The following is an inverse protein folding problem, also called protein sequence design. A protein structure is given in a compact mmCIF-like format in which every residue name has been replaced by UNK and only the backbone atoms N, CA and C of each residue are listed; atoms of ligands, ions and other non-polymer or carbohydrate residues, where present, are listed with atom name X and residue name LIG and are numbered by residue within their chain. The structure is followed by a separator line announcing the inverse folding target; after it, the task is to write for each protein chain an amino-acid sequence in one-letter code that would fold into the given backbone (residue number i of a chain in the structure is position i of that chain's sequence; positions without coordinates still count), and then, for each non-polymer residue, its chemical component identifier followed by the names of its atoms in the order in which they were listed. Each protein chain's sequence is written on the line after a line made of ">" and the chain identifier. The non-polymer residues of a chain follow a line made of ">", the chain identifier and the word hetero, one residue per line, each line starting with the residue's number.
data_IF_958321539222
#
_entry.id   IF_958321539222
#
_cell.length_a   1.000
_cell.length_b   1.000
_cell.length_c   1.000
_cell.angle_alpha   90.00
_cell.angle_beta   90.00
_cell.angle_gamma   90.00
#
_symmetry.space_group_name_H-M   'P 1'
#
loop_
_entity.id
_entity.type
_entity.pdbx_description
1 polymer ?
#
# COMPACT_ATOMS: atom_id res chain seq x y z
N UNK A 1 8.04 -36.99 0.41
CA UNK A 1 6.69 -36.33 0.29
C UNK A 1 7.06 -35.28 1.43
N UNK A 2 5.61 -34.54 2.03
CA UNK A 2 6.01 -33.92 3.03
C UNK A 2 5.22 -33.74 4.23
N UNK A 3 5.72 -33.98 5.53
CA UNK A 3 4.83 -34.50 6.39
C UNK A 3 4.82 -33.14 7.92
N UNK A 4 4.56 -33.68 8.74
CA UNK A 4 4.46 -33.05 10.11
C UNK A 4 4.87 -33.58 11.17
N UNK A 5 5.67 -33.63 11.98
CA UNK A 5 5.38 -34.71 13.23
C UNK A 5 4.81 -34.20 14.26
N UNK A 6 4.08 -35.28 14.80
CA UNK A 6 2.90 -35.01 15.51
C UNK A 6 3.35 -35.74 17.20
N UNK A 7 4.14 -36.08 17.53
CA UNK A 7 4.72 -36.34 18.56
C UNK A 7 6.00 -36.25 18.92
N UNK A 8 6.99 -36.38 19.87
CA UNK A 8 8.74 -37.06 19.88
C UNK A 8 8.39 -37.19 21.02
N UNK A 9 9.43 -37.97 21.41
CA UNK A 9 9.80 -38.38 23.40
C UNK A 9 10.74 -38.33 23.70
N UNK A 10 11.78 -38.29 21.97
CA UNK A 10 13.36 -38.17 22.28
C UNK A 10 14.32 -38.93 21.80
N UNK A 11 13.85 -40.24 21.95
CA UNK A 11 14.12 -41.23 20.81
C UNK A 11 13.48 -41.78 19.80
N UNK A 12 12.03 -41.51 19.87
CA UNK A 12 10.75 -41.79 18.92
C UNK A 12 10.17 -40.95 18.80
N UNK A 13 9.40 -41.24 17.81
CA UNK A 13 8.38 -40.20 18.25
C UNK A 13 7.02 -40.76 16.21
N UNK A 14 6.24 -40.36 16.11
CA UNK A 14 5.57 -39.78 15.09
C UNK A 14 5.41 -38.95 13.75
N UNK A 15 4.84 -39.22 13.09
CA UNK A 15 5.13 -37.97 11.94
C UNK A 15 3.89 -38.11 10.68
N UNK A 16 2.83 -37.77 10.57
CA UNK A 16 1.68 -37.63 9.66
C UNK A 16 2.42 -37.21 8.13
N UNK A 17 2.17 -38.36 7.06
CA UNK A 17 2.54 -37.48 5.98
C UNK A 17 1.90 -38.46 4.66
N UNK A 18 1.01 -37.87 3.88
CA UNK A 18 0.16 -38.58 3.25
C UNK A 18 -1.28 -39.36 3.91
N UNK A 19 -1.60 -38.62 4.66
CA UNK A 19 -2.70 -38.83 5.23
C UNK A 19 -2.65 -40.36 6.07
N UNK A 20 -1.66 -40.73 6.54
CA UNK A 20 -0.96 -42.20 7.21
C UNK A 20 -0.04 -41.06 8.39
N UNK A 21 -0.15 -42.38 9.02
CA UNK A 21 1.00 -42.23 10.34
C UNK A 21 2.16 -42.98 10.67
N UNK A 22 2.95 -42.73 10.51
CA UNK A 22 4.65 -43.09 10.48
C UNK A 22 5.44 -42.96 11.94
N UNK A 23 5.70 -44.34 12.55
CA UNK A 23 6.50 -44.28 13.88
C UNK A 23 7.67 -44.20 12.99
N UNK A 24 8.90 -43.34 13.64
CA UNK A 24 10.16 -42.98 13.39
C UNK A 24 10.99 -43.12 14.61
N UNK A 25 12.43 -43.89 14.56
CA UNK A 25 13.38 -43.65 15.70
C UNK A 25 14.68 -42.23 15.20
N UNK A 26 15.23 -41.60 16.06
CA UNK A 26 15.99 -40.44 15.91
C UNK A 26 17.13 -41.36 14.30
N UNK A 27 17.31 -42.53 14.31
CA UNK A 27 17.89 -43.26 13.18
C UNK A 27 17.85 -42.93 12.01
N UNK A 28 16.37 -42.56 11.71
CA UNK A 28 16.10 -41.74 10.32
C UNK A 28 15.73 -40.42 10.26
N UNK A 29 16.35 -39.70 11.45
CA UNK A 29 16.35 -38.09 10.75
C UNK A 29 17.75 -37.40 10.63
N UNK A 30 17.91 -36.98 9.92
CA UNK A 30 18.96 -36.30 8.88
C UNK A 30 19.22 -35.23 8.58
N UNK A 31 18.83 -34.34 10.31
CA UNK A 31 18.58 -33.03 10.70
C UNK A 31 19.70 -32.75 11.73
N UNK A 32 20.29 -31.56 11.50
CA UNK A 32 21.34 -30.97 12.23
C UNK A 32 20.56 -30.51 13.40
N UNK A 33 19.33 -30.17 13.84
CA UNK A 33 17.86 -30.04 14.66
C UNK A 33 17.55 -30.89 15.42
N UNK A 34 17.21 -30.62 16.22
CA UNK A 34 16.98 -32.13 17.51
C UNK A 34 15.26 -32.11 16.40
N UNK A 35 14.37 -33.17 16.19
CA UNK A 35 13.07 -33.12 16.08
C UNK A 35 12.21 -32.60 17.18
N UNK A 36 11.24 -31.72 16.55
CA UNK A 36 10.18 -31.27 17.16
C UNK A 36 8.96 -31.34 17.40
N UNK A 37 7.82 -31.16 18.14
CA UNK A 37 5.94 -31.36 17.61
C UNK A 37 6.02 -30.69 17.09
N UNK A 38 5.31 -30.45 15.83
CA UNK A 38 4.80 -29.32 14.98
C UNK A 38 5.82 -29.16 13.59
N UNK A 39 6.82 -29.66 13.69
CA UNK A 39 8.18 -29.62 12.96
C UNK A 39 7.55 -30.46 11.42
N UNK A 40 7.82 -29.37 10.54
CA UNK A 40 7.46 -29.92 8.62
C UNK A 40 8.77 -30.55 8.51
N UNK A 41 8.40 -31.82 8.09
CA UNK A 41 9.61 -32.60 7.63
C UNK A 41 9.37 -33.27 5.89
N UNK A 42 10.66 -33.06 5.45
CA UNK A 42 10.26 -34.53 3.93
C UNK A 42 10.79 -35.50 4.55
N UNK A 43 9.64 -36.47 4.06
CA UNK A 43 9.46 -37.96 4.45
C UNK A 43 10.00 -38.27 3.37
N UNK A 44 10.79 -39.59 3.07
CA UNK A 44 11.37 -40.65 2.29
C UNK A 44 10.53 -41.46 2.40
N UNK A 45 9.93 -42.29 1.66
CA UNK A 45 9.46 -43.76 1.88
C UNK A 45 9.79 -44.69 1.02
N UNK A 46 10.41 -45.77 1.43
CA UNK A 46 11.08 -47.16 0.26
C UNK A 46 9.65 -48.27 0.73
N UNK A 47 9.36 -48.47 -0.29
CA UNK A 47 8.32 -50.25 -0.01
C UNK A 47 7.28 -50.06 0.87
N UNK A 48 6.74 -48.73 1.18
CA UNK A 48 5.80 -48.60 2.06
C UNK A 48 6.29 -48.16 3.41
N UNK A 49 7.78 -48.39 3.62
CA UNK A 49 8.33 -48.27 4.90
C UNK A 49 8.80 -46.67 5.23
N UNK A 50 9.06 -46.11 5.92
CA UNK A 50 10.22 -44.68 6.57
C UNK A 50 11.38 -45.03 6.66
N UNK A 51 11.88 -44.41 5.52
CA UNK A 51 13.48 -44.48 5.20
C UNK A 51 14.32 -43.05 5.67
N UNK A 52 13.61 -41.88 5.33
CA UNK A 52 14.50 -40.99 6.30
C UNK A 52 13.29 -39.87 6.26
N UNK A 53 13.86 -39.18 7.33
CA UNK A 53 12.99 -37.65 7.52
C UNK A 53 14.27 -36.69 7.38
N UNK A 54 13.68 -35.34 7.09
CA UNK A 54 14.91 -33.98 6.62
C UNK A 54 13.90 -33.05 7.14
N UNK A 55 14.34 -32.18 8.03
CA UNK A 55 13.53 -30.95 8.66
C UNK A 55 13.55 -29.98 7.10
N UNK A 56 12.88 -29.74 7.07
CA UNK A 56 12.17 -28.29 6.05
C UNK A 56 12.65 -27.44 6.59
N UNK A 57 13.54 -26.40 6.39
CA UNK A 57 13.51 -25.03 6.58
C UNK A 57 13.00 -23.91 6.77
N UNK A 58 12.49 -23.06 7.85
CA UNK A 58 11.74 -22.08 7.86
C UNK A 58 11.71 -21.18 6.16
N UNK A 59 12.80 -21.03 6.32
CA UNK A 59 13.53 -19.97 5.17
C UNK A 59 12.57 -20.75 3.73
N UNK A 60 12.61 -22.10 3.52
CA UNK A 60 12.02 -22.59 2.47
C UNK A 60 10.53 -22.85 2.14
N UNK A 61 9.91 -23.06 3.99
CA UNK A 61 8.35 -22.80 3.59
C UNK A 61 8.27 -21.29 3.33
N UNK A 62 8.60 -20.04 4.18
CA UNK A 62 8.67 -18.80 3.52
C UNK A 62 8.67 -18.91 2.26
N UNK A 63 9.72 -19.22 1.28
CA UNK A 63 9.87 -19.01 0.19
C UNK A 63 8.66 -19.81 -0.56
N UNK A 64 8.47 -20.85 -0.20
CA UNK A 64 6.88 -21.48 -1.39
C UNK A 64 6.33 -20.51 -1.18
N UNK A 65 5.67 -20.15 0.71
CA UNK A 65 4.62 -19.42 0.95
C UNK A 65 4.36 -18.00 0.07
N UNK A 66 5.55 -17.52 -0.47
CA UNK A 66 5.99 -16.56 -0.90
C UNK A 66 5.92 -16.57 -2.40
N UNK A 67 5.70 -17.76 -3.39
CA UNK A 67 5.86 -18.26 -4.46
C UNK A 67 4.74 -18.68 -4.90
N UNK A 68 3.69 -19.09 -3.65
CA UNK A 68 2.36 -19.76 -3.81
C UNK A 68 1.54 -17.90 -4.14
N UNK A 69 1.46 -17.31 -2.79
CA UNK A 69 1.02 -15.94 -3.06
C UNK A 69 1.13 -15.30 -4.33
N UNK A 70 2.53 -15.27 -4.67
CA UNK A 70 2.49 -14.45 -6.09
C UNK A 70 2.32 -15.14 -7.32
N UNK A 71 2.11 -15.90 -7.25
CA UNK A 71 1.20 -16.72 -8.60
C UNK A 71 -0.18 -16.80 -8.34
N UNK A 72 -0.15 -16.98 -7.30
CA UNK A 72 -2.38 -16.17 -7.31
C UNK A 72 -1.94 -14.79 -7.37
N UNK A 73 -1.91 -13.81 -6.62
CA UNK A 73 -1.92 -12.33 -6.66
C UNK A 73 -1.53 -12.02 -8.28
N UNK A 74 -0.89 -12.84 -9.17
CA UNK A 74 0.04 -12.68 -10.30
C UNK A 74 -1.87 -12.66 -11.62
N UNK A 75 -2.36 -14.25 -11.02
CA UNK A 75 -3.69 -14.16 -11.47
C UNK A 75 -4.67 -13.09 -11.44
N UNK A 76 -4.67 -12.97 -10.35
CA UNK A 76 -5.38 -11.48 -10.28
C UNK A 76 -5.43 -10.10 -10.41
N UNK A 77 -3.47 -9.90 -10.13
CA UNK A 77 -3.34 -8.81 -11.12
C UNK A 77 -3.57 -8.90 -12.44
N UNK A 78 -3.49 -9.80 -13.39
CA UNK A 78 -4.16 -10.27 -14.48
C UNK A 78 -5.31 -9.69 -14.90
N UNK A 79 -6.22 -10.38 -14.29
CA UNK A 79 -7.66 -10.34 -14.52
C UNK A 79 -7.94 -8.94 -14.36
N UNK A 80 -7.37 -8.03 -12.91
CA UNK A 80 -7.75 -6.36 -13.16
C UNK A 80 -7.03 -5.56 -13.91
N UNK A 81 -5.75 -6.11 -14.56
CA UNK A 81 -5.67 -5.31 -15.46
C UNK A 81 -5.86 -5.18 -17.16
N UNK A 82 -7.10 -6.50 -16.87
CA UNK A 82 -7.44 -6.75 -18.18
C UNK A 82 -8.93 -5.79 -18.24
N UNK A 83 -9.40 -6.15 -16.87
CA UNK A 83 -10.43 -4.98 -16.55
C UNK A 83 -10.68 -3.62 -16.63
N UNK A 84 -9.84 -2.97 -15.56
CA UNK A 84 -9.40 -1.89 -15.46
C UNK A 84 -8.81 -1.08 -16.59
N UNK A 85 -8.14 -1.47 -17.75
CA UNK A 85 -7.17 -1.44 -18.91
C UNK A 85 -5.80 -0.78 -18.19
N UNK A 86 -4.77 -0.59 -19.64
CA UNK A 86 -3.47 0.05 -19.23
C UNK A 86 -3.16 1.22 -18.44
N UNK A 87 -3.90 2.00 -19.34
CA UNK A 87 -3.93 3.49 -18.81
C UNK A 87 -3.95 3.60 -17.47
N UNK A 88 -5.44 3.37 -16.67
CA UNK A 88 -5.33 3.30 -15.59
C UNK A 88 -4.48 2.82 -14.52
N UNK A 89 -4.25 1.49 -14.68
CA UNK A 89 -2.85 0.58 -13.88
C UNK A 89 -1.65 1.55 -14.36
N UNK A 90 -1.43 2.23 -15.32
CA UNK A 90 -0.13 2.78 -15.21
C UNK A 90 -0.14 4.34 -14.54
N UNK A 91 -1.40 4.86 -14.43
CA UNK A 91 -1.57 5.74 -13.55
C UNK A 91 -1.90 5.84 -12.18
N UNK A 92 -2.06 4.34 -11.21
CA UNK A 92 -2.05 4.32 -10.15
C UNK A 92 -0.44 3.65 -9.86
N UNK A 93 0.03 3.31 -10.73
CA UNK A 93 1.76 2.92 -10.58
C UNK A 93 2.05 4.34 -10.30
N UNK A 94 1.89 5.46 -11.53
CA UNK A 94 2.25 6.82 -11.24
C UNK A 94 2.00 7.13 -9.75
N UNK A 95 0.90 7.01 -9.65
CA UNK A 95 0.61 7.34 -7.99
C UNK A 95 1.05 7.20 -7.48
N UNK A 96 1.16 5.52 -6.64
CA UNK A 96 2.10 4.63 -5.58
C UNK A 96 3.66 5.50 -6.04
N UNK A 97 4.27 5.52 -6.53
CA UNK A 97 5.66 5.68 -7.01
C UNK A 97 5.67 7.22 -6.35
N UNK A 98 5.20 8.62 -7.03
CA UNK A 98 4.66 9.87 -6.49
C UNK A 98 4.31 10.34 -4.61
N UNK A 99 3.67 9.26 -4.33
CA UNK A 99 3.42 9.38 -3.45
C UNK A 99 4.15 8.94 -2.10
N UNK A 100 4.68 7.65 -2.91
CA UNK A 100 6.26 7.31 -1.56
C UNK A 100 7.36 8.10 -2.05
N UNK A 101 7.96 8.37 -3.19
CA UNK A 101 9.11 9.01 -3.70
C UNK A 101 9.45 9.97 -3.92
N UNK A 102 8.47 10.75 -4.51
CA UNK A 102 8.53 12.49 -5.27
C UNK A 102 8.04 13.63 -4.06
N UNK A 103 9.10 14.42 -4.05
CA UNK A 103 9.08 15.04 -2.66
C UNK A 103 7.77 16.41 -3.71
N UNK A 104 6.81 16.45 -2.52
CA UNK A 104 5.79 17.08 -3.12
C UNK A 104 5.87 18.67 -2.54
N UNK A 105 6.38 18.66 -0.87
CA UNK A 105 6.79 19.97 -0.31
C UNK A 105 8.15 20.13 -0.21
N UNK A 106 8.85 21.05 -0.16
CA UNK A 106 10.04 21.58 0.29
C UNK A 106 9.93 22.72 1.56
N UNK A 107 10.44 22.23 2.76
CA UNK A 107 10.52 23.80 3.81
C UNK A 107 11.55 24.64 3.46
N UNK A 108 11.21 25.37 3.21
CA UNK A 108 12.14 26.68 3.06
C UNK A 108 12.42 27.50 4.45
N UNK A 109 13.71 27.23 4.91
CA UNK A 109 14.57 27.41 6.17
C UNK A 109 15.78 26.90 6.12
N UNK A 110 16.68 26.74 4.83
CA UNK A 110 17.86 26.27 5.15
C UNK A 110 18.05 24.96 5.89
N UNK A 111 17.09 23.88 6.23
CA UNK A 111 17.70 22.67 6.39
C UNK A 111 16.59 22.04 5.20
N UNK A 112 16.81 21.19 4.17
CA UNK A 112 16.22 20.58 2.66
C UNK A 112 15.64 19.74 3.32
N UNK A 113 14.64 20.06 4.12
CA UNK A 113 13.47 18.74 4.76
C UNK A 113 12.27 19.09 3.78
N UNK A 114 12.33 17.58 2.92
CA UNK A 114 11.18 17.29 1.85
C UNK A 114 10.22 16.36 2.86
N UNK A 115 8.89 16.66 2.38
CA UNK A 115 7.80 15.85 2.30
C UNK A 115 7.42 15.40 1.49
N UNK A 116 7.08 13.78 1.68
CA UNK A 116 6.28 12.95 0.51
C UNK A 116 4.77 12.99 0.78
N UNK A 117 3.72 12.62 0.09
CA UNK A 117 2.62 12.41 0.53
C UNK A 117 2.24 11.47 1.92
N UNK A 118 3.41 10.61 1.68
CA UNK A 118 2.92 9.64 3.49
C UNK A 118 3.60 10.16 4.25
N UNK A 119 4.23 11.17 4.40
CA UNK A 119 4.43 12.16 5.54
C UNK A 119 3.48 13.08 5.84
N UNK A 120 3.20 13.54 5.10
CA UNK A 120 1.52 14.54 4.89
C UNK A 120 0.47 13.81 5.96
N UNK A 121 0.16 12.81 5.22
CA UNK A 121 -1.01 11.49 5.79
C UNK A 121 -1.00 11.34 6.62
N UNK A 122 0.66 11.14 7.39
CA UNK A 122 0.66 10.76 8.70
C UNK A 122 0.70 11.54 9.76
N UNK A 123 0.69 12.85 9.50
CA UNK A 123 -0.17 14.04 10.54
C UNK A 123 0.88 14.42 11.42
N UNK A 124 2.27 13.80 11.63
CA UNK A 124 3.18 13.88 12.72
C UNK A 124 4.53 14.78 11.70
N UNK A 125 4.20 16.27 11.43
CA UNK A 125 5.66 16.56 10.54
C UNK A 125 6.82 16.54 11.41
N UNK A 126 6.77 16.63 12.91
CA UNK A 126 7.62 16.58 13.72
C UNK A 126 8.75 15.33 13.59
N UNK A 127 7.90 14.22 13.40
CA UNK A 127 8.49 12.93 13.17
C UNK A 127 8.66 12.59 11.95
N UNK A 128 8.13 12.97 10.67
CA UNK A 128 8.46 12.81 9.34
C UNK A 128 10.27 13.50 9.03
N UNK A 129 9.96 15.00 9.64
CA UNK A 129 11.54 15.91 9.75
C UNK A 129 12.34 14.52 10.59
N UNK A 130 12.23 14.10 11.22
CA UNK A 130 13.49 13.27 11.87
C UNK A 130 13.65 11.85 11.18
N UNK A 131 12.89 11.60 9.96
CA UNK A 131 13.25 10.41 8.83
C UNK A 131 12.25 9.06 9.73
N UNK A 132 11.27 9.24 11.10
CA UNK A 132 10.19 8.29 11.15
C UNK A 132 8.92 8.50 10.38
N UNK A 133 9.00 8.30 9.47
CA UNK A 133 7.67 7.71 8.90
C UNK A 133 6.62 7.14 9.40
N UNK A 134 5.14 7.62 9.77
CA UNK A 134 3.98 6.78 10.78
C UNK A 134 3.41 5.63 9.47
N UNK A 135 3.51 3.94 10.12
CA UNK A 135 3.56 3.26 8.93
C UNK A 135 1.63 3.70 8.77
N UNK A 136 1.17 4.70 8.95
CA UNK A 136 -0.70 5.03 8.80
C UNK A 136 -0.86 5.96 7.70
N UNK A 137 0.29 6.61 6.80
CA UNK A 137 0.39 7.10 6.00
C UNK A 137 0.54 6.11 4.64
N UNK A 138 1.49 5.55 5.10
CA UNK A 138 1.43 3.97 3.87
C UNK A 138 0.80 3.23 3.85
N UNK A 139 -0.40 2.94 5.07
CA UNK A 139 -1.27 1.99 4.74
C UNK A 139 -2.54 2.77 4.06
N UNK A 140 -2.75 4.37 4.32
CA UNK A 140 -3.76 5.32 3.54
C UNK A 140 -3.53 5.04 2.04
N UNK A 141 -1.85 5.27 1.73
CA UNK A 141 -1.71 5.36 0.32
C UNK A 141 -1.63 4.04 -0.48
N UNK A 142 -1.68 2.81 -0.21
CA UNK A 142 -2.05 1.56 -0.18
C UNK A 142 -3.57 1.26 -0.52
N UNK A 143 -3.71 1.69 0.32
CA UNK A 143 -5.94 1.99 0.66
C UNK A 143 -6.40 2.42 -0.66
N UNK A 144 -6.11 3.54 -0.56
CA UNK A 144 -6.21 4.00 -2.12
C UNK A 144 -5.46 3.88 -3.58
N UNK A 145 -4.13 2.80 -3.35
CA UNK A 145 -3.65 2.09 -4.90
C UNK A 145 -4.88 1.10 -4.64
N UNK A 146 -4.90 -0.18 -4.06
CA UNK A 146 -6.19 -0.79 -3.53
C UNK A 146 -7.67 -0.39 -4.32
N UNK A 147 -7.81 0.79 -4.27
CA UNK A 147 -9.35 0.97 -4.50
C UNK A 147 -9.09 0.72 -6.22
N UNK A 148 -7.78 0.82 -7.16
CA UNK A 148 -7.97 -0.15 -8.52
C UNK A 148 -8.78 -1.13 -8.43
N UNK A 149 -8.56 -2.24 -7.91
CA UNK A 149 -9.45 -3.53 -7.86
C UNK A 149 -11.02 -3.46 -7.52
N UNK A 150 -11.29 -2.21 -6.63
CA UNK A 150 -12.88 -2.13 -6.45
C UNK A 150 -14.10 -2.72 -7.56
N UNK A 151 -13.56 -1.87 -8.72
CA UNK A 151 -14.67 -2.11 -9.89
C UNK A 151 -14.88 -3.93 -10.20
N UNK A 152 -13.74 -4.58 -9.74
CA UNK A 152 -13.27 -5.67 -10.32
C UNK A 152 -14.39 -6.84 -9.54
N UNK A 153 -13.91 -6.35 -8.75
CA UNK A 153 -14.77 -7.18 -7.40
C UNK A 153 -16.52 -6.85 -7.01
N UNK A 154 -16.39 -5.35 -6.99
CA UNK A 154 -17.63 -4.71 -7.08
C UNK A 154 -18.17 -4.02 -8.51
N UNK A 155 -19.63 -5.23 -8.96
CA UNK A 155 -19.63 -4.96 -10.12
C UNK A 155 -21.27 -4.34 -9.88
N UNK A 156 -20.75 -3.36 -8.71
CA UNK A 156 -22.20 -2.40 -8.55
C UNK A 156 -21.79 -1.04 -9.72
N UNK A 157 -22.98 -0.36 -10.08
CA UNK A 157 -23.08 0.57 -11.00
C UNK A 157 -21.63 1.73 -10.39
N UNK A 158 -21.54 2.37 -9.18
CA UNK A 158 -20.78 3.00 -8.35
C UNK A 158 -19.88 2.73 -8.23
N UNK A 159 -18.70 1.41 -8.81
CA UNK A 159 -17.71 0.78 -8.36
C UNK A 159 -16.69 1.58 -9.12
N UNK A 160 -17.05 2.19 -10.45
CA UNK A 160 -15.69 3.04 -11.33
C UNK A 160 -15.57 4.08 -10.69
N UNK A 161 -16.74 4.67 -9.15
CA UNK A 161 -16.19 6.20 -8.38
C UNK A 161 -14.81 6.17 -7.70
N UNK A 162 -14.75 4.57 -7.47
CA UNK A 162 -13.43 4.31 -6.21
C UNK A 162 -11.97 4.80 -7.22
N UNK A 163 -12.07 4.85 -8.73
CA UNK A 163 -10.97 5.64 -8.84
C UNK A 163 -10.59 7.07 -8.48
N UNK A 164 -12.20 7.94 -7.77
CA UNK A 164 -11.49 8.95 -7.33
C UNK A 164 -11.08 9.28 -6.02
N UNK A 165 -10.60 7.97 -5.23
CA UNK A 165 -10.76 7.40 -3.91
C UNK A 165 -8.74 8.25 -4.01
N UNK A 166 -7.94 8.35 -4.49
CA UNK A 166 -6.77 8.41 -4.67
C UNK A 166 -6.93 10.18 -4.66
N UNK A 167 -7.82 10.79 -5.55
CA UNK A 167 -8.38 12.39 -5.24
C UNK A 167 -8.42 12.78 -3.62
N UNK A 168 -9.28 11.97 -3.44
CA UNK A 168 -10.08 12.51 -2.03
C UNK A 168 -8.66 11.86 -0.67
N UNK A 169 -8.21 11.16 -0.78
CA UNK A 169 -6.98 11.14 -0.02
C UNK A 169 -5.88 12.18 0.01
N UNK A 170 -5.62 12.74 -1.49
CA UNK A 170 -4.53 13.33 -1.75
C UNK A 170 -5.22 15.06 -1.41
N UNK A 171 -6.47 14.89 -1.75
CA UNK A 171 -7.32 16.41 -0.80
C UNK A 171 -7.24 16.21 0.72
N UNK A 172 -7.49 15.45 1.38
CA UNK A 172 -7.52 15.51 2.92
C UNK A 172 -6.02 15.55 3.51
N UNK A 173 -4.97 15.15 2.58
CA UNK A 173 -3.74 15.35 2.88
C UNK A 173 -3.07 16.58 2.83
N UNK A 174 -3.67 17.38 1.70
CA UNK A 174 -3.10 18.79 1.76
C UNK A 174 -3.82 20.00 2.01
N UNK A 175 -5.21 19.61 2.68
CA UNK A 175 -6.19 20.45 3.35
C UNK A 175 -5.76 21.12 4.76
N UNK A 176 -5.08 20.46 5.14
CA UNK A 176 -4.32 21.09 6.74
C UNK A 176 -3.62 22.36 6.63
N UNK A 177 -2.29 21.72 5.14
CA UNK A 177 -1.50 22.94 4.56
C UNK A 177 -2.44 24.26 4.16
N UNK A 178 -3.01 23.84 3.33
CA UNK A 178 -4.41 24.88 2.91
C UNK A 178 -4.74 25.64 3.83
N UNK A 179 -5.18 25.38 4.87
CA UNK A 179 -6.16 25.74 5.61
C UNK A 179 -5.12 26.49 6.82
N UNK A 180 -4.08 26.19 6.84
CA UNK A 180 -3.18 26.97 7.50
C UNK A 180 -2.57 28.10 6.89
N UNK A 181 -2.77 27.92 5.57
CA UNK A 181 -1.68 29.40 4.79
C UNK A 181 -3.15 30.02 4.52
N UNK A 182 -4.08 29.81 4.40
CA UNK A 182 -5.37 30.51 4.49
C UNK A 182 -5.76 31.54 5.70
N UNK A 183 -5.20 30.94 6.73
CA UNK A 183 -5.13 31.74 7.88
C UNK A 183 -4.03 32.84 8.17
N UNK A 184 -3.06 32.42 7.87
CA UNK A 184 -1.67 33.14 8.00
C UNK A 184 -2.00 34.13 6.82
N UNK A 185 -2.42 33.96 5.83
CA UNK A 185 -2.58 35.42 5.13
C UNK A 185 -3.37 36.23 5.36
N UNK A 186 -5.02 35.46 6.00
CA UNK A 186 -5.84 36.31 6.77
C UNK A 186 -5.62 37.35 8.03
N UNK A 187 -3.69 36.47 8.84
CA UNK A 187 -3.73 37.37 9.51
C UNK A 187 -2.41 38.60 9.17
N UNK A 188 -1.95 38.43 7.56
CA UNK A 188 -1.22 39.37 6.94
C UNK A 188 -1.92 40.42 6.74
N UNK A 189 -2.91 40.13 6.53
CA UNK A 189 -4.20 41.07 5.71
C UNK A 189 -4.69 42.00 7.20
N UNK A 190 -5.12 41.08 8.22
CA UNK A 190 -5.41 41.85 9.20
C UNK A 190 -4.72 42.45 9.93
N UNK A 191 -3.28 42.52 9.66
CA UNK A 191 -2.11 43.20 10.00
C UNK A 191 -1.95 44.19 9.47
N UNK A 192 -1.94 44.36 7.76
CA UNK A 192 -1.85 45.31 7.64
C UNK A 192 -2.62 46.81 7.38
N UNK A 193 -3.82 46.66 7.64
CA UNK A 193 -5.06 47.42 8.46
C UNK A 193 -4.42 48.00 9.82
N UNK A 194 -3.48 47.25 10.35
CA UNK A 194 -2.96 48.34 11.64
C UNK A 194 -1.80 49.24 11.44
N UNK A 195 -1.47 49.61 10.39
CA UNK A 195 -0.41 50.51 10.09
C UNK A 195 1.36 50.66 9.93
N UNK A 196 2.01 50.89 9.45
CA UNK A 196 3.27 50.97 9.00
C UNK A 196 3.98 50.74 10.10
N UNK A 197 3.86 50.21 11.67
CA UNK A 197 4.72 49.90 12.47
C UNK A 197 4.68 48.48 12.75
N UNK A 198 3.52 47.79 12.13
CA UNK A 198 3.49 46.51 11.78
C UNK A 198 3.77 45.63 10.89
N UNK A 199 3.75 47.11 9.79
CA UNK A 199 4.45 45.92 8.18
C UNK A 199 5.41 45.52 8.18
N UNK A 200 6.78 46.10 9.48
CA UNK A 200 7.76 45.33 9.36
C UNK A 200 7.74 43.85 10.34
N UNK A 201 6.38 43.67 11.04
CA UNK A 201 6.43 42.42 11.88
C UNK A 201 5.74 41.32 10.70
N UNK A 202 4.39 41.94 9.81
CA UNK A 202 4.35 41.17 8.63
C UNK A 202 5.28 40.61 7.72
N UNK A 203 6.31 41.73 7.26
CA UNK A 203 7.38 40.94 6.54
C UNK A 203 7.87 40.27 6.99
N UNK A 204 8.43 40.12 7.95
CA UNK A 204 8.81 38.98 8.92
C UNK A 204 7.90 37.98 9.16
N UNK A 205 6.83 37.64 9.40
CA UNK A 205 5.84 36.67 9.23
C UNK A 205 5.47 36.13 7.95
N UNK A 206 5.77 37.12 6.86
CA UNK A 206 5.49 36.62 5.60
C UNK A 206 6.82 35.80 5.04
N UNK A 207 7.94 36.23 5.34
CA UNK A 207 9.07 35.57 5.29
C UNK A 207 9.29 33.86 5.73
N UNK A 208 8.33 33.56 7.17
CA UNK A 208 7.89 32.55 7.76
C UNK A 208 6.87 31.70 7.01
N UNK A 209 6.28 32.14 6.33
CA UNK A 209 4.73 31.89 5.98
C UNK A 209 4.95 31.26 4.24
N UNK A 210 6.44 31.96 3.95
CA UNK A 210 7.08 31.17 2.44
C UNK A 210 7.59 30.12 2.89
N UNK A 211 8.10 29.66 4.21
CA UNK A 211 8.67 28.67 4.38
C UNK A 211 7.79 27.17 3.61
N UNK A 212 6.51 27.16 2.82
CA UNK A 212 6.06 26.35 2.82
C UNK A 212 6.02 26.59 0.99
N UNK A 213 6.82 27.89 0.49
CA UNK A 213 6.18 28.15 -0.70
C UNK A 213 6.88 27.62 -1.81
N UNK A 214 7.79 26.69 -1.58
CA UNK A 214 7.83 25.47 -2.62
C UNK A 214 7.21 24.34 -2.61
N UNK A 215 5.63 24.77 -4.01
CA UNK A 215 5.30 23.64 -4.43
C UNK A 215 6.40 22.62 -5.35
N UNK A 216 6.86 21.82 -4.95
CA UNK A 216 7.64 20.78 -5.73
C UNK A 216 6.56 20.12 -7.21
N UNK A 217 7.53 20.17 -7.96
CA UNK A 217 7.18 19.40 -9.31
C UNK A 217 6.45 18.23 -9.12
N UNK A 218 7.05 17.66 -7.94
CA UNK A 218 5.74 16.23 -7.41
C UNK A 218 4.29 16.69 -7.45
N UNK A 219 4.07 18.06 -6.54
CA UNK A 219 3.00 18.23 -6.27
C UNK A 219 1.82 18.55 -7.19
N UNK A 220 2.21 18.83 -8.43
CA UNK A 220 1.41 19.07 -9.76
C UNK A 220 1.58 17.70 -10.42
N UNK A 221 2.73 16.96 -10.69
CA UNK A 221 2.15 15.61 -10.76
C UNK A 221 1.71 14.67 -10.60
N UNK A 222 1.20 14.70 -9.32
CA UNK A 222 0.51 14.17 -7.95
C UNK A 222 -0.67 14.36 -8.39
N UNK A 223 -1.19 15.85 -8.31
CA UNK A 223 -2.57 16.20 -8.87
C UNK A 223 -2.79 15.94 -10.29
N UNK A 224 -2.18 16.41 -11.42
CA UNK A 224 -2.47 16.03 -12.63
C UNK A 224 -2.84 13.85 -12.47
N UNK A 225 -2.08 13.35 -12.03
CA UNK A 225 -2.14 11.86 -12.03
C UNK A 225 -3.72 11.48 -11.36
N UNK A 226 -3.82 12.15 -10.16
CA UNK A 226 -4.75 11.97 -9.37
C UNK A 226 -6.07 12.32 -10.02
N UNK A 227 -6.65 13.68 -10.98
CA UNK A 227 -7.15 14.44 -11.43
C UNK A 227 -7.68 13.57 -13.13
N UNK A 228 -6.75 12.73 -13.46
CA UNK A 228 -6.65 11.88 -14.86
C UNK A 228 -7.18 10.69 -14.30
N UNK A 229 -7.29 9.84 -12.94
CA UNK A 229 -7.81 8.89 -12.14
C UNK A 229 -8.92 9.05 -12.67
N UNK A 230 -9.69 10.13 -11.60
CA UNK A 230 -11.09 10.61 -11.27
C UNK A 230 -11.69 10.62 -12.96
N UNK A 231 -11.24 11.57 -13.70
CA UNK A 231 -11.78 11.53 -14.80
C UNK A 231 -12.32 10.05 -15.50
N UNK A 232 -10.93 9.40 -15.29
CA UNK A 232 -11.23 8.00 -16.22
C UNK A 232 -12.14 6.97 -15.41
N UNK A 233 -12.52 7.54 -14.13
CA UNK A 233 -13.72 6.85 -13.17
C UNK A 233 -14.94 7.53 -14.02
N UNK A 234 -15.08 8.54 -13.87
CA UNK A 234 -16.42 9.81 -14.00
C UNK A 234 -16.67 9.17 -15.43
N UNK A 235 -16.11 8.87 -16.40
CA UNK A 235 -16.28 8.61 -17.66
C UNK A 235 -16.56 7.28 -18.25
N UNK A 236 -16.00 6.44 -17.25
CA UNK A 236 -16.54 4.56 -17.09
C UNK A 236 -17.96 4.57 -16.06
N UNK A 237 -18.14 5.63 -15.21
CA UNK A 237 -19.77 5.36 -14.36
C UNK A 237 -20.75 6.18 -15.51
N UNK A 238 -20.73 7.24 -16.35
CA UNK A 238 -21.38 7.44 -17.47
C UNK A 238 -21.23 6.40 -18.77
N UNK A 239 -20.14 5.75 -19.07
CA UNK A 239 -20.55 4.57 -20.23
C UNK A 239 -21.27 3.33 -19.88
N UNK A 240 -21.46 3.48 -18.06
CA UNK A 240 -22.07 1.89 -17.57
C UNK A 240 -23.82 2.20 -16.92
N UNK A 241 -23.60 4.14 -17.12
CA UNK A 241 -24.96 4.12 -17.19
C UNK A 241 -26.00 4.28 -18.49
N UNK A 242 -25.12 4.41 -20.05
CA UNK A 242 -25.83 3.94 -20.99
C UNK A 242 -26.52 3.21 -21.69
N UNK A 243 -25.66 2.01 -21.36
CA UNK A 243 -26.24 0.64 -21.50
C UNK A 243 -27.54 -0.20 -20.93
N UNK A 244 -27.80 0.51 -19.65
CA UNK A 244 -29.02 -0.09 -19.53
C UNK A 244 -30.29 0.48 -19.80
N UNK A 245 -30.15 1.67 -20.62
CA UNK A 245 -31.36 2.42 -20.81
C UNK A 245 -31.78 1.74 -22.55
N UNK A 246 -30.70 1.31 -23.10
CA UNK A 246 -31.16 0.60 -24.63
C UNK A 246 -31.72 -0.69 -24.37
N UNK A 247 -31.61 -1.46 -23.75
CA UNK A 247 -32.50 -2.94 -23.33
C UNK A 247 -33.61 -3.15 -22.66
N UNK A 248 -33.98 -1.52 -22.21
CA UNK A 248 -35.79 -1.64 -22.08
C UNK A 248 -37.01 -0.92 -22.90
N UNK A 249 -36.38 -0.89 -24.11
CA UNK A 249 -36.79 -0.53 -25.21
C UNK A 249 -37.23 -1.37 -26.79
N UNK A 250 -36.66 -2.79 -25.88
CA UNK A 250 -36.80 -4.07 -27.02
C UNK A 250 -37.64 -5.04 -26.55
N UNK A 251 -38.53 -4.84 -25.65
CA UNK A 251 -39.53 -5.67 -24.83
C UNK A 251 -41.36 -5.05 -25.64
#
# INVERSE_FOLDING_TARGET
>A
MRGTIIMWAGDHGTVAAGGRRYEFDIDHWQGNVVPATSMTVEVAIDDGELAALTPVSEAELARESLAAMTGEGRKYAKAVFADVGKDVAIGYGAFLVIALFVNLVSAAGGVGVHFTLVDLLSGDIAHAALGGGSGRGVLLVLLATASMAAPYFWKHRLAPLAFAVPLVVTAAALWPIYREHSRQRAAVEAMDEFGDAMSRMADQLEGQAGAFDTIGTGAWLLVATVIFLAFKGVVRFLARGQGSVTSSSAS
#
